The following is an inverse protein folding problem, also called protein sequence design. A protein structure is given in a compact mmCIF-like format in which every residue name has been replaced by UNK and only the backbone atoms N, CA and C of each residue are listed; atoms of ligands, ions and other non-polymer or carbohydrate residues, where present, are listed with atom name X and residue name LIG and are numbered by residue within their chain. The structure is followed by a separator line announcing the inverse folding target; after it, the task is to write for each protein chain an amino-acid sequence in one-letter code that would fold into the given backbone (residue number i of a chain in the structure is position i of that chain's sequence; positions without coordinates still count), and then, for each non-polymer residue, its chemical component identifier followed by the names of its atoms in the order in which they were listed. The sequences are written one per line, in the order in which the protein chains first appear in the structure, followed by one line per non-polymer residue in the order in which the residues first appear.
data_IF_189258060115
#
_entry.id   IF_189258060115
#
_cell.length_a   1.000
_cell.length_b   1.000
_cell.length_c   1.000
_cell.angle_alpha   90.00
_cell.angle_beta   90.00
_cell.angle_gamma   90.00
#
_symmetry.space_group_name_H-M   'P 1'
#
loop_
_entity.id
_entity.type
_entity.pdbx_description
1 polymer ?
#
# COMPACT_ATOMS: atom_id res chain seq x y z
N UNK A 1 27.31 28.15 -20.09
CA UNK A 1 26.98 26.88 -18.86
C UNK A 1 25.76 27.06 -17.75
N UNK A 2 25.01 26.50 -18.90
CA UNK A 2 23.60 26.66 -18.39
C UNK A 2 22.21 25.15 -18.26
N UNK A 3 22.43 24.53 -20.00
CA UNK A 3 22.04 23.19 -20.07
C UNK A 3 22.05 22.30 -18.92
N UNK A 4 23.82 22.29 -18.99
CA UNK A 4 24.25 20.89 -18.27
C UNK A 4 24.24 20.85 -16.48
N UNK A 5 23.54 22.22 -16.05
CA UNK A 5 23.44 22.36 -14.77
C UNK A 5 22.38 22.14 -14.58
N UNK A 6 21.17 22.52 -15.38
CA UNK A 6 19.64 22.87 -15.30
C UNK A 6 19.46 20.37 -15.63
N UNK A 7 20.20 20.28 -15.99
CA UNK A 7 20.26 18.54 -16.26
C UNK A 7 20.59 18.20 -14.99
N UNK A 8 21.41 18.39 -14.27
CA UNK A 8 22.01 18.36 -12.99
C UNK A 8 21.06 18.43 -12.11
N UNK A 9 20.34 19.85 -12.23
CA UNK A 9 19.41 19.64 -11.03
C UNK A 9 18.61 18.61 -11.58
N UNK A 10 17.84 18.51 -12.51
CA UNK A 10 16.46 17.76 -12.55
C UNK A 10 17.19 15.85 -12.77
N UNK A 11 18.47 15.65 -12.56
CA UNK A 11 18.64 14.46 -12.48
C UNK A 11 18.90 14.62 -10.45
N UNK A 12 19.44 15.15 -10.12
CA UNK A 12 19.30 15.66 -8.20
C UNK A 12 17.76 15.24 -7.93
N UNK A 13 16.69 15.63 -8.38
CA UNK A 13 15.32 15.99 -8.70
C UNK A 13 14.27 15.03 -9.09
N UNK A 14 15.58 13.58 -9.56
CA UNK A 14 15.03 12.29 -10.22
C UNK A 14 13.76 12.15 -11.36
N UNK A 15 13.61 13.75 -12.34
CA UNK A 15 13.55 14.28 -13.37
C UNK A 15 13.17 13.44 -13.96
N UNK A 16 14.69 13.28 -14.17
CA UNK A 16 15.94 12.65 -15.11
C UNK A 16 16.56 11.47 -15.09
N UNK A 17 17.07 10.89 -16.31
CA UNK A 17 18.34 9.95 -15.70
C UNK A 17 18.98 10.19 -17.07
N UNK A 18 20.46 10.37 -16.52
CA UNK A 18 21.49 10.35 -17.42
C UNK A 18 22.52 9.15 -18.26
N UNK A 19 22.08 8.89 -19.23
CA UNK A 19 22.47 7.63 -19.80
C UNK A 19 24.10 7.80 -20.60
N UNK A 20 25.02 7.67 -19.62
CA UNK A 20 26.58 7.60 -20.37
C UNK A 20 26.25 7.40 -22.18
N UNK A 21 26.55 8.30 -23.08
CA UNK A 21 26.87 8.26 -24.34
C UNK A 21 25.33 7.83 -24.77
N UNK A 22 23.97 7.77 -24.08
CA UNK A 22 23.11 7.53 -24.74
C UNK A 22 22.21 8.42 -24.92
N UNK A 23 22.09 9.91 -23.74
CA UNK A 23 21.93 10.80 -23.26
C UNK A 23 21.19 11.00 -22.52
N UNK A 24 19.84 11.70 -22.18
CA UNK A 24 18.96 12.17 -20.83
C UNK A 24 17.43 11.97 -21.52
N UNK A 25 16.92 10.97 -20.49
CA UNK A 25 16.05 10.47 -20.63
C UNK A 25 15.12 11.32 -19.28
N UNK A 26 13.75 11.31 -19.21
CA UNK A 26 13.14 11.37 -18.35
C UNK A 26 12.75 10.44 -17.42
N UNK A 27 12.93 10.27 -16.24
CA UNK A 27 12.80 9.27 -15.07
C UNK A 27 11.18 9.27 -14.92
N UNK A 28 10.56 7.63 -14.82
CA UNK A 28 9.49 7.41 -14.47
C UNK A 28 9.18 7.82 -12.96
N UNK A 29 8.74 8.71 -12.76
CA UNK A 29 8.02 9.18 -11.37
C UNK A 29 7.51 7.83 -10.74
N UNK A 30 8.37 7.06 -9.84
CA UNK A 30 7.73 5.88 -9.54
C UNK A 30 7.34 6.24 -8.06
N UNK A 31 6.00 5.56 -7.38
CA UNK A 31 5.54 5.77 -6.68
C UNK A 31 6.30 4.85 -5.55
N UNK A 32 6.85 5.27 -4.38
CA UNK A 32 7.57 4.58 -3.19
C UNK A 32 6.43 3.81 -2.18
N UNK A 33 6.64 2.24 -2.85
CA UNK A 33 5.66 1.61 -1.31
C UNK A 33 6.44 0.91 -0.18
N UNK A 34 6.46 1.98 0.55
CA UNK A 34 6.79 1.46 2.15
C UNK A 34 6.18 0.48 2.41
N UNK A 35 7.18 -0.46 2.76
CA UNK A 35 6.67 -1.76 3.68
C UNK A 35 7.41 -1.89 5.09
N UNK A 36 7.34 -0.38 5.77
CA UNK A 36 8.39 -0.42 7.21
C UNK A 36 6.96 -0.33 8.44
N UNK A 37 6.24 0.29 7.66
CA UNK A 37 4.90 0.84 8.39
C UNK A 37 3.31 0.44 8.27
N UNK A 38 2.42 0.48 8.70
CA UNK A 38 1.50 -0.36 8.82
C UNK A 38 0.92 0.56 8.03
N UNK A 39 0.94 1.43 7.13
CA UNK A 39 -0.07 2.98 6.39
C UNK A 39 -0.91 2.02 5.33
N UNK A 40 -1.97 2.57 5.21
CA UNK A 40 -2.70 2.10 3.65
C UNK A 40 -2.58 2.88 2.46
N UNK A 41 -2.37 2.39 1.38
CA UNK A 41 -1.71 2.69 0.41
C UNK A 41 -1.90 4.18 -0.09
N UNK A 42 -3.06 4.60 0.35
CA UNK A 42 -3.85 6.39 0.43
C UNK A 42 -2.29 7.17 0.95
N UNK A 43 -2.44 6.61 2.04
CA UNK A 43 -1.54 6.99 3.21
C UNK A 43 0.07 7.24 2.51
N UNK A 44 0.55 6.79 1.98
CA UNK A 44 1.59 5.88 1.73
C UNK A 44 1.61 6.73 0.15
N UNK A 45 0.98 7.06 -0.75
CA UNK A 45 1.00 7.68 -1.57
C UNK A 45 0.83 9.38 -1.37
N UNK A 46 -0.01 9.66 -0.43
CA UNK A 46 -0.38 11.03 0.29
C UNK A 46 1.06 11.86 0.58
N UNK A 47 1.92 10.89 1.21
CA UNK A 47 3.74 11.20 1.78
C UNK A 47 4.44 11.79 0.92
N UNK A 48 4.03 11.00 -0.37
CA UNK A 48 4.71 11.56 -1.26
C UNK A 48 4.24 12.79 -1.73
N UNK A 49 3.28 13.35 -1.50
CA UNK A 49 2.72 14.74 -1.94
C UNK A 49 1.64 14.13 -3.31
N UNK A 50 1.08 13.37 -3.37
CA UNK A 50 0.37 12.84 -4.39
C UNK A 50 -0.93 12.31 -3.79
N UNK A 51 -2.12 12.19 -4.94
CA UNK A 51 -3.30 12.23 -5.08
C UNK A 51 -3.61 10.49 -5.26
N UNK A 52 -4.22 9.90 -4.65
CA UNK A 52 -4.42 8.60 -4.95
C UNK A 52 -6.18 8.65 -4.91
N UNK A 53 -6.91 8.56 -6.53
CA UNK A 53 -8.35 8.40 -6.58
C UNK A 53 -8.47 7.14 -6.52
N UNK A 54 -9.71 6.61 -5.95
CA UNK A 54 -10.18 4.97 -5.72
C UNK A 54 -11.38 5.17 -6.82
N UNK A 55 -11.64 4.45 -7.89
CA UNK A 55 -13.07 3.52 -8.08
C UNK A 55 -13.26 2.33 -8.10
N UNK A 56 -14.51 2.40 -7.24
CA UNK A 56 -14.69 1.04 -7.35
C UNK A 56 -15.37 -0.08 -8.06
N UNK A 57 -15.04 -0.94 -8.67
CA UNK A 57 -15.46 -1.92 -9.71
C UNK A 57 -16.36 -2.83 -9.42
N UNK A 58 -16.30 -3.41 -8.19
CA UNK A 58 -18.03 -4.12 -7.87
C UNK A 58 -17.64 -4.56 -5.83
N UNK A 59 -18.75 -4.81 -5.64
CA UNK A 59 -18.85 -5.37 -3.79
C UNK A 59 -20.04 -6.37 -3.83
N UNK A 60 -19.43 -7.27 -3.01
CA UNK A 60 -20.46 -8.42 -3.19
C UNK A 60 -20.25 -9.39 -2.42
N UNK A 61 -21.24 -10.04 -1.79
CA UNK A 61 -20.61 -11.83 -1.26
C UNK A 61 -19.94 -12.52 -2.43
N UNK A 62 -18.80 -13.41 -1.72
CA UNK A 62 -18.31 -14.70 -3.01
C UNK A 62 -17.72 -15.70 -2.10
N UNK A 63 -18.36 -16.70 -2.34
CA UNK A 63 -17.03 -17.77 -2.10
C UNK A 63 -15.84 -17.74 -2.31
N UNK A 64 -14.77 -17.63 -1.05
CA UNK A 64 -13.39 -17.29 -1.30
C UNK A 64 -13.14 -18.73 -1.96
N UNK A 65 -11.60 -18.68 -1.96
CA UNK A 65 -11.06 -19.93 -2.32
C UNK A 65 -10.47 -20.28 -0.94
N UNK A 66 -10.55 -21.54 -1.02
CA UNK A 66 -10.48 -22.48 0.67
C UNK A 66 -9.10 -22.12 1.15
N UNK A 67 -7.81 -21.75 0.79
CA UNK A 67 -7.15 -20.76 1.19
C UNK A 67 -6.95 -19.73 1.91
N UNK A 68 -8.28 -18.88 1.02
CA UNK A 68 -8.49 -17.16 1.64
C UNK A 68 -9.54 -17.72 2.93
N UNK A 69 -10.15 -18.44 3.29
CA UNK A 69 -11.36 -19.28 4.20
C UNK A 69 -10.03 -19.54 5.11
N UNK A 70 -9.20 -20.24 4.97
CA UNK A 70 -8.37 -20.60 6.17
C UNK A 70 -7.81 -19.32 6.63
N UNK A 71 -7.20 -18.87 6.04
CA UNK A 71 -6.34 -17.32 6.57
C UNK A 71 -7.27 -16.72 6.93
N UNK A 72 -8.45 -16.27 6.62
CA UNK A 72 -9.49 -15.48 6.98
C UNK A 72 -10.52 -15.98 8.78
N UNK A 73 -10.03 -17.20 8.91
CA UNK A 73 -10.45 -18.29 10.14
C UNK A 73 -12.29 -18.61 9.57
N UNK A 74 -12.57 -18.86 8.16
CA UNK A 74 -14.04 -18.76 8.40
C UNK A 74 -14.09 -19.96 8.06
N UNK A 75 -15.37 -20.67 8.32
CA UNK A 75 -16.35 -22.16 8.36
C UNK A 75 -16.04 -22.59 6.39
N UNK A 76 -15.38 -23.74 6.50
CA UNK A 76 -15.32 -24.21 4.94
C UNK A 76 -16.81 -23.79 4.32
N UNK A 77 -16.43 -23.35 3.15
CA UNK A 77 -17.90 -22.83 2.15
C UNK A 77 -18.65 -21.50 2.74
N UNK A 78 -18.23 -21.31 3.58
CA UNK A 78 -18.59 -19.70 4.16
C UNK A 78 -18.24 -18.38 3.36
N UNK A 79 -18.87 -17.14 3.06
CA UNK A 79 -19.03 -16.33 2.11
C UNK A 79 -17.82 -15.80 2.41
N UNK A 80 -17.18 -14.48 1.77
CA UNK A 80 -16.66 -13.61 2.26
C UNK A 80 -17.24 -12.50 1.68
N UNK A 81 -17.05 -10.94 1.91
CA UNK A 81 -17.68 -9.94 1.50
C UNK A 81 -16.17 -9.22 1.03
N UNK A 82 -16.37 -9.45 -0.62
CA UNK A 82 -15.52 -8.84 -1.30
C UNK A 82 -15.35 -7.80 -1.96
N UNK A 83 -14.44 -6.49 -2.11
CA UNK A 83 -14.30 -5.79 -2.95
C UNK A 83 -13.39 -5.28 -3.81
N UNK A 84 -13.57 -4.90 -5.21
CA UNK A 84 -12.65 -4.63 -6.30
C UNK A 84 -12.71 -3.08 -6.01
N UNK A 85 -11.11 -3.06 -6.13
CA UNK A 85 -10.87 -1.66 -6.62
C UNK A 85 -9.85 -0.99 -7.29
N UNK A 86 -9.81 -0.03 -8.41
CA UNK A 86 -8.84 0.17 -9.25
C UNK A 86 -8.52 2.40 -8.62
N UNK A 87 -7.03 1.75 -8.76
CA UNK A 87 -6.61 2.95 -8.30
C UNK A 87 -5.68 3.97 -8.94
N UNK A 88 -6.21 5.22 -8.98
CA UNK A 88 -5.29 6.43 -10.00
C UNK A 88 -4.20 7.41 -9.66
N UNK A 89 -3.61 7.84 -9.88
CA UNK A 89 -2.68 8.97 -9.55
C UNK A 89 -2.59 9.50 -10.96
N UNK A 90 -2.97 10.61 -10.86
CA UNK A 90 -3.72 11.63 -11.98
C UNK A 90 -4.82 11.24 -12.60
N UNK A 91 -4.46 10.19 -14.32
CA UNK A 91 -5.57 9.92 -14.90
C UNK A 91 -4.88 8.27 -15.21
N UNK A 92 -3.95 7.92 -14.56
CA UNK A 92 -3.85 6.56 -15.04
C UNK A 92 -3.58 5.47 -13.80
N UNK A 93 -4.41 4.45 -14.03
CA UNK A 93 -4.39 3.33 -13.33
C UNK A 93 -3.01 3.06 -12.80
N UNK A 94 -3.09 2.63 -11.12
CA UNK A 94 -1.23 2.41 -10.53
C UNK A 94 -1.50 0.72 -10.35
N UNK A 95 -3.01 0.63 -9.37
CA UNK A 95 -2.87 -0.72 -8.54
C UNK A 95 -4.91 -0.82 -9.01
N UNK A 96 -4.36 -2.46 -9.08
CA UNK A 96 -5.74 -3.00 -9.42
C UNK A 96 -5.78 -3.80 -7.72
N UNK A 97 -6.80 -3.70 -6.88
CA UNK A 97 -6.75 -4.53 -4.99
C UNK A 97 -7.99 -5.21 -5.83
N UNK A 98 -8.06 -6.24 -4.99
CA UNK A 98 -8.83 -7.18 -4.87
C UNK A 98 -9.07 -7.58 -3.08
N UNK A 99 -9.97 -6.80 -2.30
CA UNK A 99 -9.70 -6.74 -1.03
C UNK A 99 -10.67 -8.24 -0.15
N UNK A 100 -10.67 -9.18 0.42
CA UNK A 100 -11.38 -10.07 0.81
C UNK A 100 -11.74 -10.18 2.14
N UNK A 101 -12.85 -9.25 2.67
CA UNK A 101 -13.19 -8.95 4.15
C UNK A 101 -13.99 -10.22 4.68
N UNK A 102 -14.05 -10.03 6.17
CA UNK A 102 -15.08 -11.04 7.00
C UNK A 102 -16.51 -10.53 6.60
N UNK A 103 -17.31 -11.06 6.55
CA UNK A 103 -18.65 -11.47 5.93
C UNK A 103 -19.65 -10.11 6.32
N UNK A 104 -19.67 -10.26 7.77
CA UNK A 104 -20.47 -9.09 8.61
C UNK A 104 -19.97 -7.29 8.24
N UNK A 105 -18.54 -7.67 7.46
CA UNK A 105 -18.43 -5.98 7.20
C UNK A 105 -19.05 -5.90 6.67
N UNK A 106 -20.03 -6.70 5.06
CA UNK A 106 -20.53 -6.39 4.53
C UNK A 106 -21.82 -5.60 4.59
N UNK A 107 -22.35 -5.83 5.39
CA UNK A 107 -23.35 -4.66 6.08
C UNK A 107 -22.93 -3.75 6.48
N UNK A 108 -21.85 -3.82 7.51
CA UNK A 108 -20.70 -2.26 7.85
C UNK A 108 -20.68 -1.70 6.87
N UNK A 109 -20.30 -2.28 5.57
CA UNK A 109 -19.92 -1.10 4.64
C UNK A 109 -21.38 -0.72 3.83
N UNK A 110 -22.37 -1.21 3.41
CA UNK A 110 -23.71 -1.15 2.88
C UNK A 110 -23.55 0.89 2.75
N UNK A 111 -23.80 1.15 2.03
CA UNK A 111 -23.99 2.58 1.46
C UNK A 111 -22.70 3.35 1.96
N UNK A 112 -21.72 3.17 2.20
CA UNK A 112 -20.41 4.03 2.33
C UNK A 112 -19.85 3.66 1.14
N UNK A 113 -19.27 5.16 0.90
CA UNK A 113 -18.52 5.14 -0.62
C UNK A 113 -16.82 4.84 -0.51
N UNK A 114 -16.62 3.84 -0.67
CA UNK A 114 -14.98 3.50 -0.53
C UNK A 114 -14.14 4.46 -1.64
N UNK A 115 -14.82 5.22 -2.90
CA UNK A 115 -14.27 5.97 -3.24
C UNK A 115 -13.10 7.10 -2.81
N UNK A 116 -14.52 7.92 -1.93
CA UNK A 116 -14.09 9.04 -1.31
C UNK A 116 -13.04 8.65 0.31
N UNK A 117 -13.50 7.41 1.23
CA UNK A 117 -12.98 7.10 2.37
C UNK A 117 -12.01 5.89 2.24
N UNK A 118 -10.82 5.58 2.67
CA UNK A 118 -10.21 4.20 3.06
C UNK A 118 -10.79 3.63 4.06
N UNK A 119 -10.28 2.23 3.53
CA UNK A 119 -10.78 1.05 4.34
C UNK A 119 -10.79 1.34 5.65
N UNK A 120 -8.93 1.44 5.44
CA UNK A 120 -8.41 1.44 6.98
C UNK A 120 -9.04 2.57 7.76
N UNK A 121 -9.32 3.68 7.07
CA UNK A 121 -9.83 4.81 7.88
C UNK A 121 -11.05 4.44 8.33
N UNK A 122 -12.24 4.02 7.38
CA UNK A 122 -13.62 3.63 8.18
C UNK A 122 -13.52 2.71 9.12
N UNK A 123 -12.09 1.15 9.11
CA UNK A 123 -12.52 0.59 9.78
C UNK A 123 -12.38 0.95 11.60
N UNK A 124 -10.96 1.69 11.34
CA UNK A 124 -10.53 2.61 12.86
C UNK A 124 -12.11 3.80 13.15
N UNK A 125 -12.24 4.78 12.32
CA UNK A 125 -12.84 5.81 12.75
C UNK A 125 -14.33 5.52 12.88
N UNK A 126 -15.00 4.60 11.74
CA UNK A 126 -16.51 4.06 12.35
C UNK A 126 -16.94 2.70 13.03
N UNK A 127 -15.97 1.99 12.69
CA UNK A 127 -16.22 0.69 13.43
C UNK A 127 -15.50 0.39 14.20
N UNK A 128 -14.81 1.35 15.29
CA UNK A 128 -13.65 1.73 16.28
C UNK A 128 -13.08 0.05 16.16
N UNK A 129 -12.39 -0.16 15.10
CA UNK A 129 -11.32 -1.31 14.65
C UNK A 129 -9.96 -1.26 14.93
N UNK A 130 -9.77 -1.85 15.57
CA UNK A 130 -8.25 -1.19 15.46
C UNK A 130 -7.00 -2.30 15.16
N UNK A 131 -6.66 -1.76 13.72
CA UNK A 131 -5.36 -2.92 13.21
C UNK A 131 -4.25 -2.52 13.67
N UNK A 132 -4.25 -3.51 14.24
CA UNK A 132 -2.35 -3.89 14.77
C UNK A 132 -1.19 -4.59 13.94
N UNK A 133 -1.49 -5.57 13.43
CA UNK A 133 -0.61 -6.03 12.38
C UNK A 133 -1.01 -6.71 11.29
N UNK A 134 -0.41 -6.41 10.07
CA UNK A 134 -0.47 -7.36 8.86
C UNK A 134 0.49 -8.44 8.86
N UNK A 135 0.51 -9.26 7.64
CA UNK A 135 1.19 -9.85 6.87
C UNK A 135 1.73 -9.79 5.51
N UNK A 136 1.99 -9.50 4.87
CA UNK A 136 2.28 -9.32 3.68
C UNK A 136 3.71 -9.64 2.83
N UNK A 137 3.14 -10.22 1.21
CA UNK A 137 4.12 -11.10 1.21
C UNK A 137 4.09 -10.73 -0.55
N UNK A 138 5.52 -10.23 -1.10
CA UNK A 138 5.40 -9.09 -2.49
C UNK A 138 6.08 -10.15 -3.15
N UNK A 139 5.11 -10.17 -4.58
CA UNK A 139 5.70 -11.39 -6.01
C UNK A 139 5.70 -10.20 -6.68
N UNK A 140 6.83 -10.87 -8.14
CA UNK A 140 6.75 -10.51 -9.32
C UNK A 140 5.84 -11.58 -9.70
N UNK A 141 4.97 -10.85 -10.46
CA UNK A 141 4.11 -11.77 -11.67
C UNK A 141 4.09 -11.33 -12.91
N UNK A 142 3.61 -12.02 -13.36
CA UNK A 142 2.41 -11.19 -14.73
C UNK A 142 1.13 -11.55 -14.71
N UNK A 143 1.01 -9.82 -15.98
CA UNK A 143 -0.46 -9.82 -15.74
C UNK A 143 -1.06 -10.81 -16.42
N UNK A 144 -2.22 -11.40 -16.08
CA UNK A 144 -3.49 -12.09 -16.95
C UNK A 144 -3.84 -11.20 -17.56
N UNK A 145 -4.83 -11.55 -18.56
CA UNK A 145 -5.91 -10.70 -19.48
C UNK A 145 -6.52 -9.44 -18.81
N UNK A 146 -7.14 -10.12 -17.48
CA UNK A 146 -8.14 -9.14 -17.26
C UNK A 146 -7.18 -8.04 -15.91
N UNK A 147 -6.43 -8.49 -15.61
CA UNK A 147 -5.84 -7.83 -14.72
C UNK A 147 -5.15 -6.37 -15.22
N UNK A 148 -4.48 -6.58 -16.37
CA UNK A 148 -3.30 -6.44 -17.79
C UNK A 148 -4.40 -5.33 -18.18
N UNK A 149 -6.03 -5.39 -18.87
CA UNK A 149 -6.60 -4.64 -19.09
C UNK A 149 -7.19 -3.14 -18.14
N UNK A 150 -7.16 -3.72 -17.16
CA UNK A 150 -7.83 -2.68 -15.99
C UNK A 150 -6.71 -1.74 -15.76
N UNK A 151 -5.16 -2.00 -15.57
CA UNK A 151 -4.54 -1.43 -15.24
C UNK A 151 -3.73 -1.10 -16.84
N UNK A 152 -4.39 -0.86 -18.02
CA UNK A 152 -4.00 -0.44 -18.73
C UNK A 152 -2.98 -0.50 -19.50
N UNK A 153 -2.44 -2.31 -19.44
CA UNK A 153 -1.15 -2.80 -19.66
C UNK A 153 -1.40 -3.89 -20.49
N UNK A 154 -0.31 -4.35 -21.61
CA UNK A 154 -0.40 -5.12 -21.95
C UNK A 154 -0.60 -6.79 -21.73
N UNK A 155 -1.53 -7.71 -21.96
CA UNK A 155 -0.95 -9.25 -21.54
C UNK A 155 0.30 -9.25 -21.27
N UNK A 156 0.29 -10.02 -20.06
CA UNK A 156 1.71 -10.63 -19.64
C UNK A 156 3.19 -9.38 -18.98
N UNK A 157 2.02 -8.24 -18.69
CA UNK A 157 3.23 -7.49 -18.47
C UNK A 157 3.64 -7.51 -17.03
N UNK A 158 4.99 -6.84 -16.99
CA UNK A 158 5.06 -6.99 -14.91
C UNK A 158 4.41 -6.74 -14.00
N UNK A 159 4.23 -7.07 -12.86
CA UNK A 159 3.54 -6.09 -12.17
C UNK A 159 4.22 -6.83 -10.50
N UNK A 160 4.05 -6.10 -9.76
CA UNK A 160 4.07 -6.83 -8.40
C UNK A 160 2.76 -7.05 -7.68
N UNK A 161 2.53 -7.98 -7.18
CA UNK A 161 1.44 -8.51 -6.04
C UNK A 161 2.10 -8.32 -5.04
N UNK A 162 1.18 -7.97 -4.18
CA UNK A 162 1.50 -7.73 -2.72
C UNK A 162 -0.01 -8.60 -2.22
N UNK A 163 0.10 -9.43 -1.58
CA UNK A 163 -0.53 -10.29 -0.92
C UNK A 163 -1.00 -10.06 0.62
N UNK A 164 -1.72 -9.23 1.54
CA UNK A 164 -1.40 -8.88 2.57
C UNK A 164 -2.92 -9.57 3.40
N UNK A 165 -2.82 -10.31 5.11
CA UNK A 165 -3.30 -10.78 5.63
C UNK A 165 -3.34 -9.79 7.05
N UNK A 166 -4.56 -9.05 7.35
CA UNK A 166 -4.09 -7.84 8.02
C UNK A 166 -5.39 -8.51 9.11
N UNK A 167 -4.68 -7.95 10.57
CA UNK A 167 -5.33 -8.45 11.84
C UNK A 167 -5.58 -6.96 12.59
N UNK A 168 -6.78 -7.28 13.59
CA UNK A 168 -7.22 -6.67 14.93
C UNK A 168 -6.42 -6.78 15.07
N UNK A 169 -6.10 -5.75 16.43
CA UNK A 169 -5.45 -5.49 18.17
C UNK A 169 -5.42 -7.01 19.01
N UNK A 170 -6.91 -7.69 18.75
CA UNK A 170 -7.01 -8.78 19.42
C UNK A 170 -6.69 -10.14 18.62
N UNK A 171 -5.88 -9.85 17.41
CA UNK A 171 -5.34 -11.06 16.40
C UNK A 171 -6.05 -11.93 16.15
N UNK A 172 -7.16 -11.44 15.65
CA UNK A 172 -7.91 -11.97 14.41
C UNK A 172 -7.85 -10.90 12.92
N UNK A 173 -7.96 -12.21 12.06
CA UNK A 173 -7.48 -11.64 10.52
C UNK A 173 -9.22 -11.05 9.96
N UNK A 174 -8.95 -10.00 9.76
CA UNK A 174 -10.11 -8.72 9.19
C UNK A 174 -10.14 -9.26 7.59
N UNK A 175 -9.18 -8.83 7.09
CA UNK A 175 -9.11 -8.93 5.51
C UNK A 175 -7.96 -9.93 5.29
N UNK A 176 -7.87 -10.47 3.50
CA UNK A 176 -6.95 -10.48 2.61
C UNK A 176 -7.39 -9.67 1.76
N UNK A 177 -6.28 -8.95 1.48
CA UNK A 177 -5.80 -8.04 0.13
C UNK A 177 -4.93 -8.58 -0.80
N UNK A 178 -5.42 -8.39 -2.23
CA UNK A 178 -4.71 -8.95 -2.84
C UNK A 178 -4.79 -7.31 -4.19
N UNK A 179 -3.24 -7.01 -4.12
CA UNK A 179 -2.91 -5.76 -4.98
C UNK A 179 -2.17 -5.82 -6.17
N UNK A 180 -2.11 -5.85 -7.34
CA UNK A 180 -1.38 -5.57 -8.33
C UNK A 180 -1.03 -4.29 -8.77
N UNK A 181 0.14 -4.40 -8.79
CA UNK A 181 1.01 -2.78 -8.63
C UNK A 181 1.80 -2.72 -10.02
N UNK A 182 1.61 -1.83 -11.08
CA UNK A 182 2.17 -1.45 -12.25
C UNK A 182 3.91 -1.61 -11.63
N UNK A 183 4.84 -2.62 -12.16
CA UNK A 183 6.24 -2.37 -12.18
C UNK A 183 6.81 -0.90 -12.71
N UNK A 184 6.27 -0.46 -13.88
CA UNK A 184 6.95 0.89 -14.12
C UNK A 184 6.16 1.91 -13.03
N UNK A 185 5.57 2.12 -12.56
CA UNK A 185 5.02 3.05 -11.70
C UNK A 185 5.47 2.84 -10.42
N UNK A 186 4.81 1.86 -9.67
CA UNK A 186 5.39 1.11 -8.55
C UNK A 186 6.89 0.70 -7.86
N UNK A 187 7.06 1.33 -7.11
CA UNK A 187 8.56 0.31 -6.19
C UNK A 187 8.26 -0.23 -4.65
N UNK A 188 8.87 -0.76 -4.65
CA UNK A 188 8.94 -1.50 -3.37
C UNK A 188 10.06 -0.64 -2.48
N UNK A 189 10.24 -0.16 -1.93
CA UNK A 189 11.16 0.44 -0.95
C UNK A 189 11.43 0.26 0.77
N UNK A 190 12.46 -0.17 1.18
CA UNK A 190 12.43 -0.33 2.57
C UNK A 190 13.41 0.12 3.15
N UNK A 191 14.26 0.66 4.39
CA UNK A 191 15.61 1.31 4.85
C UNK A 191 15.59 0.17 6.16
N UNK A 192 16.77 -0.33 5.92
CA UNK A 192 16.82 -1.08 7.28
C UNK A 192 17.85 -0.82 7.80
N UNK A 193 17.68 -0.48 9.37
CA UNK A 193 18.91 -0.33 10.29
C UNK A 193 18.75 -1.53 11.03
N UNK A 194 20.63 -1.63 11.56
CA UNK A 194 21.39 -2.11 12.20
C UNK A 194 20.76 -2.33 13.32
N UNK A 195 20.52 -3.70 14.11
CA UNK A 195 19.36 -3.64 15.13
C UNK A 195 20.92 -3.47 16.25
N UNK A 196 20.91 -2.21 16.55
CA UNK A 196 21.47 -1.93 18.19
C UNK A 196 21.82 -0.61 18.09
N UNK A 197 20.78 0.61 18.56
CA UNK A 197 21.63 1.53 19.48
C UNK A 197 20.58 1.58 20.27
N UNK A 198 20.49 0.86 21.32
CA UNK A 198 20.24 1.51 22.73
C UNK A 198 20.73 2.86 23.74
N UNK A 199 20.50 3.40 23.18
CA UNK A 199 20.70 4.63 24.20
C UNK A 199 20.07 5.20 25.54
N UNK A 200 20.60 4.34 26.36
CA UNK A 200 20.17 4.52 27.34
C UNK A 200 21.08 5.68 28.13
N UNK A 201 20.18 7.12 28.44
CA UNK A 201 20.68 8.44 29.39
C UNK A 201 19.98 8.35 30.30
N UNK A 202 20.98 8.20 31.31
CA UNK A 202 20.17 8.80 33.19
C UNK A 202 20.42 10.11 33.45
N UNK A 203 19.40 10.78 33.16
CA UNK A 203 19.46 11.91 33.24
C UNK A 203 19.88 12.34 35.00
N UNK A 204 20.76 12.62 35.33
CA UNK A 204 21.18 13.10 36.75
C UNK A 204 21.07 14.65 36.50
N UNK A 205 19.89 14.75 37.92
CA UNK A 205 19.29 15.94 37.65
C UNK A 205 20.40 16.32 39.22
N UNK A 206 21.44 17.58 38.73
CA UNK A 206 22.17 17.91 39.86
C UNK A 206 21.05 18.49 41.12
N UNK A 207 21.26 17.76 42.07
CA UNK A 207 20.62 18.81 43.75
C UNK A 207 21.10 19.91 43.48
N UNK A 208 20.18 20.81 44.11
CA UNK A 208 20.23 22.32 44.06
C UNK A 208 21.28 22.57 45.25
N UNK A 209 22.19 22.79 45.48
CA UNK A 209 23.40 22.84 46.83
C UNK A 209 21.85 23.52 48.15
N UNK A 210 21.94 23.38 49.28
CA UNK A 210 21.07 23.74 50.28
C UNK A 210 21.72 25.38 50.57
N UNK A 211 20.89 26.57 49.91
CA UNK A 211 21.36 27.68 50.23
C UNK A 211 21.53 27.98 51.55
N UNK A 212 22.43 27.89 52.17
CA UNK A 212 23.12 28.74 54.45
C UNK A 212 24.15 29.81 53.42
#
# INVERSE_FOLDING_TARGET
MTVRQALHLLEQEELVVLRHGLGTFVAPKRISYGMGNLRSLAQEVAAQGLELKTRVLRRELVQPHPHVAELLRIEPGGPVYAVERLRFVGREPIVYQYSQLQPWLGDALEGIDLSEISLYDYLHDELEIEIARAQEWVHAVTLAAREATLLEEEPNASALLSERLTFTAVGEPIMFDRAYMRSDRVSLATERFVADVTVGYRLQLAEEAPLT
#
